data_IF_834365599364
#
_entry.id   IF_834365599364
#
_cell.length_a   1.000
_cell.length_b   1.000
_cell.length_c   1.000
_cell.angle_alpha   90.00
_cell.angle_beta   90.00
_cell.angle_gamma   90.00
#
_symmetry.space_group_name_H-M   'P 1'
#
loop_
_entity.id
_entity.type
_entity.pdbx_description
1 polymer ?
#
# COMPACT_ATOMS: atom_id res chain seq x y z
N UNK A 1 33.07 -20.73 30.65
CA UNK A 1 31.85 -19.79 32.00
C UNK A 1 30.37 -19.40 31.35
N UNK A 2 30.41 -18.96 29.92
CA UNK A 2 28.97 -18.68 29.05
C UNK A 2 27.97 -19.49 29.20
N UNK A 3 28.63 -20.75 29.40
CA UNK A 3 27.42 -22.41 29.00
C UNK A 3 26.15 -22.36 29.53
N UNK A 4 26.71 -22.02 30.99
CA UNK A 4 25.53 -21.69 32.44
C UNK A 4 24.66 -20.78 32.32
N UNK A 5 25.28 -19.92 31.56
CA UNK A 5 24.24 -18.57 31.21
C UNK A 5 23.17 -18.56 30.68
N UNK A 6 23.61 -19.06 29.26
CA UNK A 6 22.42 -19.66 28.15
C UNK A 6 21.25 -20.54 28.76
N UNK A 7 21.64 -21.53 29.37
CA UNK A 7 20.51 -22.36 29.99
C UNK A 7 19.70 -22.11 30.75
N UNK A 8 20.73 -21.08 31.94
CA UNK A 8 19.65 -20.43 33.05
C UNK A 8 18.66 -19.32 32.29
N UNK A 9 18.93 -18.70 31.36
CA UNK A 9 18.48 -18.29 30.58
C UNK A 9 17.05 -18.82 29.67
N UNK A 10 17.77 -19.63 29.16
CA UNK A 10 16.51 -20.98 28.50
C UNK A 10 15.62 -21.56 29.53
N UNK A 11 16.17 -21.32 30.32
CA UNK A 11 15.09 -22.25 31.94
C UNK A 11 13.91 -20.98 32.60
N UNK A 12 14.65 -19.80 32.46
CA UNK A 12 14.00 -18.96 33.01
C UNK A 12 12.60 -18.66 31.93
N UNK A 13 13.06 -18.56 30.17
CA UNK A 13 11.57 -18.01 29.47
C UNK A 13 11.17 -19.40 29.47
N UNK A 14 11.76 -20.47 29.65
CA UNK A 14 10.80 -21.98 29.77
C UNK A 14 9.97 -21.60 31.24
N UNK A 15 10.21 -21.54 32.12
CA UNK A 15 9.28 -21.37 32.94
C UNK A 15 8.13 -20.45 33.14
N UNK A 16 8.69 -19.10 32.21
CA UNK A 16 7.60 -18.14 32.21
C UNK A 16 6.18 -18.67 31.30
N UNK A 17 6.86 -19.95 30.95
CA UNK A 17 5.36 -20.54 29.89
C UNK A 17 4.87 -21.60 30.33
N UNK A 18 5.28 -22.07 31.55
CA UNK A 18 4.84 -23.20 32.68
C UNK A 18 3.13 -23.45 32.96
N UNK A 19 3.06 -22.31 32.78
CA UNK A 19 1.09 -21.56 33.49
C UNK A 19 0.66 -21.15 32.17
N UNK A 20 0.58 -21.11 31.21
CA UNK A 20 0.23 -20.92 29.40
C UNK A 20 -0.61 -22.34 29.17
N UNK A 21 -1.73 -22.50 28.76
CA UNK A 21 -2.10 -23.52 28.35
C UNK A 21 -1.08 -23.49 26.64
N UNK A 22 -0.94 -24.98 25.98
CA UNK A 22 -0.36 -24.83 24.80
C UNK A 22 -1.56 -24.45 23.70
N UNK A 23 -2.60 -24.45 24.04
CA UNK A 23 -3.78 -23.92 23.70
C UNK A 23 -3.38 -22.11 23.24
N UNK A 24 -3.57 -21.71 24.59
CA UNK A 24 -3.52 -20.34 24.35
C UNK A 24 -1.87 -19.50 23.68
N UNK A 25 -0.69 -20.74 23.90
CA UNK A 25 0.42 -19.78 22.79
C UNK A 25 -0.01 -20.25 21.40
N UNK A 26 -0.49 -21.36 20.82
CA UNK A 26 -0.98 -21.41 19.87
C UNK A 26 -1.85 -20.86 19.34
N UNK A 27 -2.55 -19.85 19.61
CA UNK A 27 -3.40 -18.89 19.69
C UNK A 27 -2.55 -17.84 19.39
N UNK A 28 -1.80 -17.20 19.97
CA UNK A 28 -1.14 -15.97 20.27
C UNK A 28 -0.18 -16.24 19.18
N UNK A 29 0.21 -17.26 18.60
CA UNK A 29 1.20 -17.43 17.34
C UNK A 29 0.66 -17.12 15.98
N UNK A 30 -1.10 -17.89 15.61
CA UNK A 30 -1.70 -17.76 14.87
C UNK A 30 -2.11 -16.27 14.67
N UNK A 31 -2.57 -15.65 15.68
CA UNK A 31 -3.11 -14.25 15.02
C UNK A 31 -1.91 -13.16 15.16
N UNK A 32 -0.67 -13.96 15.52
CA UNK A 32 0.71 -12.61 15.52
C UNK A 32 0.68 -13.04 13.76
N UNK A 33 0.63 -14.45 13.30
CA UNK A 33 1.20 -14.57 11.98
C UNK A 33 -0.52 -14.28 10.82
N UNK A 34 -1.39 -14.27 11.19
CA UNK A 34 -2.54 -13.69 10.75
C UNK A 34 -2.15 -12.12 10.57
N UNK A 35 -1.44 -10.97 11.70
CA UNK A 35 -1.36 -9.49 11.31
C UNK A 35 -0.17 -9.76 10.48
N UNK A 36 0.58 -10.40 10.25
CA UNK A 36 2.01 -9.99 9.48
C UNK A 36 1.62 -10.05 8.23
N UNK A 37 0.63 -11.32 7.82
CA UNK A 37 0.07 -11.83 6.82
C UNK A 37 -0.65 -10.83 6.08
N UNK A 38 -1.61 -10.03 7.17
CA UNK A 38 -2.19 -8.57 7.09
C UNK A 38 -1.28 -7.44 6.21
N UNK A 39 -0.24 -7.50 7.06
CA UNK A 39 0.74 -6.19 6.62
C UNK A 39 1.61 -6.66 5.11
N UNK A 40 1.67 -7.84 5.05
CA UNK A 40 2.25 -8.07 3.77
C UNK A 40 1.43 -7.85 2.74
N UNK A 41 0.04 -8.27 3.00
CA UNK A 41 -1.36 -8.07 1.95
C UNK A 41 -1.51 -6.08 1.78
N UNK A 42 -1.16 -5.63 2.51
CA UNK A 42 -0.86 -4.27 2.75
C UNK A 42 -0.46 -3.64 1.86
N UNK A 43 0.99 -4.45 1.87
CA UNK A 43 2.41 -3.92 1.44
C UNK A 43 2.63 -4.25 -0.02
N UNK A 44 2.00 -5.60 -0.42
CA UNK A 44 1.47 -5.59 -1.52
C UNK A 44 0.30 -4.75 -2.27
N UNK A 45 -0.81 -4.53 -1.67
CA UNK A 45 -1.47 -3.38 -2.22
C UNK A 45 -0.76 -1.77 -2.71
N UNK A 46 0.13 -1.55 -1.97
CA UNK A 46 0.93 -0.15 -2.14
C UNK A 46 2.36 -0.68 -3.29
N UNK A 47 2.69 -1.78 -3.61
CA UNK A 47 3.14 -1.74 -4.53
C UNK A 47 2.52 -2.15 -5.91
N UNK A 48 0.85 -2.28 -5.96
CA UNK A 48 0.72 -2.69 -6.93
C UNK A 48 0.09 -1.17 -7.07
N UNK A 49 -0.36 -0.38 -6.20
CA UNK A 49 -0.80 1.34 -6.75
C UNK A 49 0.38 1.81 -7.49
N UNK A 50 1.86 1.66 -6.62
CA UNK A 50 2.83 2.32 -7.23
C UNK A 50 3.19 1.64 -8.27
N UNK A 51 3.32 0.78 -8.69
CA UNK A 51 3.11 0.02 -10.51
C UNK A 51 2.40 0.90 -11.27
N UNK A 52 1.38 0.94 -10.72
CA UNK A 52 -0.17 1.73 -11.65
C UNK A 52 -0.12 2.61 -12.18
N UNK A 53 0.71 3.63 -11.20
CA UNK A 53 1.28 4.82 -11.53
C UNK A 53 2.56 5.20 -11.90
N UNK A 54 3.51 4.30 -11.95
CA UNK A 54 4.54 4.60 -13.02
C UNK A 54 3.62 4.04 -14.08
N UNK A 55 3.15 2.51 -14.45
CA UNK A 55 2.25 2.73 -16.30
C UNK A 55 1.37 3.99 -16.93
N UNK A 56 0.54 4.13 -15.94
CA UNK A 56 0.10 5.60 -16.11
C UNK A 56 1.21 7.14 -16.40
N UNK A 57 1.94 6.91 -15.55
CA UNK A 57 2.93 8.02 -16.24
C UNK A 57 4.02 8.07 -17.66
N UNK A 58 4.51 6.73 -17.63
CA UNK A 58 5.18 6.29 -18.71
C UNK A 58 4.30 6.46 -19.63
N UNK A 59 3.10 6.08 -20.16
CA UNK A 59 1.86 6.43 -20.94
C UNK A 59 1.54 8.02 -21.52
N UNK A 60 1.36 8.67 -20.23
CA UNK A 60 1.44 10.14 -20.51
C UNK A 60 2.36 10.78 -21.02
N UNK A 61 3.73 10.17 -20.45
CA UNK A 61 4.76 10.87 -21.45
C UNK A 61 4.73 10.49 -22.56
N UNK A 62 4.68 9.39 -23.07
CA UNK A 62 4.39 8.68 -24.61
C UNK A 62 3.40 9.90 -25.31
N UNK A 63 2.17 10.02 -24.48
CA UNK A 63 1.51 10.90 -25.17
C UNK A 63 1.99 12.28 -25.73
N UNK A 64 2.11 12.44 -24.20
CA UNK A 64 2.95 14.18 -24.26
C UNK A 64 4.09 14.16 -25.69
N UNK A 65 4.60 13.43 -25.57
CA UNK A 65 5.87 13.14 -26.97
C UNK A 65 5.65 13.05 -28.10
N UNK A 66 4.49 12.17 -28.21
CA UNK A 66 3.92 12.30 -29.64
C UNK A 66 2.50 11.84 -29.27
N UNK A 67 1.67 12.79 -29.73
CA UNK A 67 0.33 13.07 -29.10
C UNK A 67 -0.69 11.31 -30.24
N UNK A 68 0.31 10.96 -31.36
CA UNK A 68 -0.16 10.02 -32.13
C UNK A 68 -0.65 8.28 -31.18
N UNK A 69 0.24 8.56 -29.96
CA UNK A 69 0.50 7.57 -28.81
C UNK A 69 -0.73 7.34 -28.31
N UNK A 70 -1.68 8.02 -28.37
CA UNK A 70 -2.91 8.46 -27.53
C UNK A 70 -3.63 6.82 -28.06
N UNK A 71 -3.84 6.06 -26.81
CA UNK A 71 -4.99 4.78 -27.03
C UNK A 71 -5.95 5.11 -25.56
N UNK A 72 -7.18 5.37 -26.17
CA UNK A 72 -8.34 5.39 -25.16
C UNK A 72 -8.70 4.19 -24.58
N UNK A 73 -8.35 3.20 -25.18
CA UNK A 73 -8.32 1.39 -24.73
C UNK A 73 -7.18 1.41 -23.02
N UNK A 74 -6.07 1.91 -23.55
CA UNK A 74 -5.05 1.92 -22.31
C UNK A 74 -5.49 2.68 -21.39
N UNK A 75 -5.74 4.27 -21.92
CA UNK A 75 -6.89 4.97 -20.86
C UNK A 75 -7.88 4.39 -20.03
N UNK A 76 -8.92 3.07 -20.63
CA UNK A 76 -9.92 2.44 -19.66
C UNK A 76 -8.72 1.25 -18.82
N UNK A 77 -8.14 0.81 -19.53
CA UNK A 77 -7.43 -0.52 -18.63
C UNK A 77 -6.94 0.28 -17.37
N UNK A 78 -6.27 1.60 -17.64
CA UNK A 78 -5.61 2.19 -16.04
C UNK A 78 -6.58 2.40 -15.44
N UNK A 79 -8.47 2.89 -15.49
CA UNK A 79 -8.92 3.21 -14.84
C UNK A 79 -9.88 2.40 -14.23
N UNK A 80 -9.86 1.18 -15.28
CA UNK A 80 -10.66 0.04 -14.48
C UNK A 80 -10.02 -0.84 -13.32
N UNK A 81 -8.60 -0.92 -13.51
CA UNK A 81 -7.37 -1.27 -12.80
C UNK A 81 -7.66 -0.52 -11.51
N UNK A 82 -7.68 0.63 -11.26
CA UNK A 82 -7.89 1.45 -10.38
C UNK A 82 -9.05 1.61 -9.65
N UNK A 83 -10.15 0.72 -10.01
CA UNK A 83 -11.09 0.51 -9.06
C UNK A 83 -11.60 -0.76 -8.85
N UNK A 84 -10.85 -1.89 -9.69
CA UNK A 84 -10.50 -2.97 -9.04
C UNK A 84 -9.49 -3.06 -7.73
N UNK A 85 -8.45 -2.41 -7.94
CA UNK A 85 -7.58 -1.68 -7.02
C UNK A 85 -8.39 -1.36 -5.36
N UNK A 86 -8.92 -0.75 -5.49
CA UNK A 86 -9.71 0.15 -4.74
C UNK A 86 -10.90 -0.36 -4.17
N UNK A 87 -11.02 -1.61 -4.76
CA UNK A 87 -12.63 -3.10 -4.13
C UNK A 87 -11.32 -3.63 -3.09
N UNK A 88 -10.23 -3.94 -3.72
CA UNK A 88 -9.40 -5.34 -3.09
C UNK A 88 -9.05 -4.55 -1.74
N UNK A 89 -8.57 -3.36 -1.85
CA UNK A 89 -8.36 -2.30 -0.50
C UNK A 89 -9.69 -1.82 0.66
N UNK A 90 -10.49 -1.95 0.07
CA UNK A 90 -11.80 -2.25 1.31
C UNK A 90 -12.24 -3.89 1.92
N UNK A 91 -11.22 -4.92 1.24
CA UNK A 91 -10.95 -5.88 1.67
C UNK A 91 -9.83 -6.24 2.74
N UNK A 92 -9.02 -5.31 2.12
CA UNK A 92 -7.70 -5.21 3.25
C UNK A 92 -7.94 -4.65 4.37
N UNK A 93 -9.02 -3.18 4.36
CA UNK A 93 -9.31 -2.59 5.43
C UNK A 93 -10.08 -3.30 6.55
N UNK A 94 -10.95 -3.91 6.12
CA UNK A 94 -11.62 -4.78 6.71
C UNK A 94 -10.63 -6.34 7.80
N UNK A 95 -9.74 -6.84 6.65
CA UNK A 95 -8.73 -7.22 7.81
C UNK A 95 -7.85 -6.56 8.97
N UNK A 96 -7.64 -5.62 8.14
CA UNK A 96 -6.91 -4.24 9.16
C UNK A 96 -7.74 -4.04 10.43
N UNK A 97 -9.19 -3.89 10.30
CA UNK A 97 -9.41 -3.69 11.76
C UNK A 97 -10.12 -5.02 12.57
N UNK A 98 -9.57 -5.90 11.83
CA UNK A 98 -9.56 -7.86 13.07
C UNK A 98 -8.59 -7.49 13.61
N UNK A 99 -7.37 -7.39 13.29
CA UNK A 99 -5.65 -6.96 13.61
C UNK A 99 -6.15 -6.01 14.69
N UNK A 100 -6.57 -4.50 14.35
CA UNK A 100 -6.62 -3.59 15.33
C UNK A 100 -7.54 -3.87 16.40
N UNK A 101 -8.77 -4.52 16.67
CA UNK A 101 -9.46 -5.08 17.57
C UNK A 101 -8.95 -6.03 18.59
N UNK A 102 -7.51 -6.87 17.81
CA UNK A 102 -6.51 -7.46 18.75
C UNK A 102 -5.94 -6.88 18.89
N UNK A 103 -5.31 -5.59 19.11
CA UNK A 103 -4.66 -4.52 19.92
C UNK A 103 -3.03 -4.55 19.04
N UNK A 104 -2.94 -4.79 17.38
CA UNK A 104 -1.92 -5.24 16.91
C UNK A 104 -2.21 -3.89 16.45
N UNK A 105 -0.52 -3.13 15.74
CA UNK A 105 -0.27 -2.12 15.02
C UNK A 105 0.01 -3.15 14.07
N UNK A 106 -0.09 -2.07 12.80
CA UNK A 106 0.15 -2.29 11.42
C UNK A 106 1.02 -1.50 10.72
N UNK A 107 2.13 -2.25 10.24
CA UNK A 107 3.05 -1.23 9.52
C UNK A 107 2.35 -0.86 8.02
N UNK A 108 2.70 0.59 7.66
CA UNK A 108 2.09 0.87 6.15
C UNK A 108 0.66 1.03 6.28
N UNK A 109 0.10 1.00 6.98
CA UNK A 109 -1.28 0.90 7.48
C UNK A 109 -1.77 2.97 6.95
N UNK A 110 -0.79 3.85 7.12
CA UNK A 110 -1.26 5.11 6.93
C UNK A 110 -1.12 5.66 6.02
N UNK A 111 -0.05 5.04 5.31
CA UNK A 111 -0.09 4.85 3.58
C UNK A 111 -0.87 4.64 3.09
N UNK A 112 -1.22 3.31 3.43
CA UNK A 112 -2.04 2.77 2.59
C UNK A 112 -3.40 3.37 2.42
N UNK A 113 -3.79 3.82 3.37
CA UNK A 113 -5.28 4.97 3.79
C UNK A 113 -5.08 5.95 2.67
N UNK A 114 -3.51 6.52 2.79
CA UNK A 114 -3.31 8.18 1.93
C UNK A 114 -4.00 7.69 0.79
N UNK A 115 -3.16 6.62 -0.16
CA UNK A 115 -3.37 6.05 -1.76
C UNK A 115 -4.73 6.24 -1.32
N UNK A 116 -5.83 5.20 -0.74
CA UNK A 116 -7.28 4.56 -0.88
C UNK A 116 -7.17 6.01 -1.17
N UNK A 117 -7.84 7.22 -0.44
CA UNK A 117 -7.72 8.51 -0.10
C UNK A 117 -7.74 9.26 -1.92
N UNK A 118 -6.41 9.04 -2.00
CA UNK A 118 -6.02 9.30 -3.52
C UNK A 118 -6.70 9.23 -4.54
N UNK A 119 -6.58 7.90 -4.52
CA UNK A 119 -7.58 6.69 -5.84
C UNK A 119 -8.78 6.91 -5.78
N UNK A 120 -9.53 7.72 -4.48
CA UNK A 120 -11.05 8.03 -4.69
C UNK A 120 -11.26 9.34 -5.54
N UNK A 121 -10.28 10.13 -4.66
CA UNK A 121 -10.38 11.25 -5.74
C UNK A 121 -9.88 11.33 -7.03
N UNK A 122 -8.91 10.75 -7.48
CA UNK A 122 -8.82 10.51 -8.98
C UNK A 122 -10.43 10.05 -9.56
N UNK A 123 -10.47 8.94 -8.93
CA UNK A 123 -11.94 7.99 -9.64
C UNK A 123 -12.89 8.99 -9.09
N UNK A 124 -13.56 9.73 -8.36
CA UNK A 124 -14.74 11.25 -8.37
C UNK A 124 -14.60 11.74 -9.39
N UNK A 125 -12.95 12.35 -9.67
CA UNK A 125 -12.70 13.36 -10.74
C UNK A 125 -13.45 12.99 -12.43
N UNK A 126 -12.74 11.34 -12.39
CA UNK A 126 -13.36 10.78 -13.88
C UNK A 126 -15.34 11.02 -13.98
N UNK A 127 -15.86 10.60 -13.03
CA UNK A 127 -17.29 10.67 -12.87
C UNK A 127 -18.08 11.61 -13.04
N UNK A 128 -17.10 13.08 -12.59
CA UNK A 128 -17.13 14.69 -12.64
C UNK A 128 -17.44 15.21 -14.30
N UNK A 129 -15.92 14.54 -15.23
CA UNK A 129 -15.57 15.11 -16.62
C UNK A 129 -16.68 14.42 -17.11
N UNK A 130 -17.76 12.76 -17.11
CA UNK A 130 -18.26 11.88 -17.59
C UNK A 130 -19.83 12.91 -18.27
N UNK A 131 -19.86 13.78 -16.94
CA UNK A 131 -20.87 14.29 -16.83
C UNK A 131 -21.27 16.33 -17.24
N UNK A 132 -20.00 16.52 -17.93
CA UNK A 132 -19.49 17.75 -18.55
C UNK A 132 -18.71 17.57 -19.46
N UNK A 133 -18.94 17.22 -20.84
CA UNK A 133 -17.98 16.76 -22.14
C UNK A 133 -16.83 17.67 -22.24
N UNK A 134 -15.74 17.71 -21.55
CA UNK A 134 -14.41 18.22 -22.21
C UNK A 134 -13.44 17.39 -21.02
N UNK A 135 -12.44 17.00 -21.72
CA UNK A 135 -11.56 16.58 -22.27
C UNK A 135 -10.38 16.67 -20.90
N UNK A 136 -9.76 15.48 -20.31
CA UNK A 136 -9.13 15.67 -19.04
C UNK A 136 -8.99 16.70 -18.38
N UNK A 137 -9.29 16.85 -16.96
CA UNK A 137 -8.83 17.39 -15.86
C UNK A 137 -7.33 17.69 -16.02
N UNK A 138 -6.70 18.72 -16.21
CA UNK A 138 -5.56 19.22 -16.27
C UNK A 138 -5.20 19.35 -14.81
N UNK A 139 -5.99 19.44 -13.85
CA UNK A 139 -5.68 19.80 -11.91
C UNK A 139 -5.36 18.02 -11.59
N UNK A 140 -5.61 16.55 -12.17
CA UNK A 140 -4.53 16.09 -11.86
C UNK A 140 -3.31 15.79 -12.68
N UNK A 141 -2.55 16.23 -13.42
CA UNK A 141 -1.74 16.93 -14.11
C UNK A 141 -0.90 17.87 -13.19
N UNK A 142 -1.49 18.57 -12.43
CA UNK A 142 -0.84 19.91 -11.57
C UNK A 142 -0.56 19.12 -10.23
N UNK A 143 -1.61 18.76 -9.70
CA UNK A 143 -1.21 17.72 -8.18
C UNK A 143 -0.25 16.96 -8.51
N UNK A 144 0.00 15.64 -9.86
CA UNK A 144 0.76 14.90 -9.62
C UNK A 144 2.62 15.16 -9.91
N UNK A 145 2.39 16.66 -11.03
CA UNK A 145 3.71 16.83 -11.05
C UNK A 145 4.45 17.46 -10.01
N UNK A 146 3.48 18.36 -9.14
CA UNK A 146 4.33 18.88 -8.00
C UNK A 146 4.67 17.44 -6.96
N UNK A 147 3.98 16.34 -6.97
CA UNK A 147 4.84 15.38 -5.98
C UNK A 147 6.25 15.08 -6.39
N UNK A 148 6.13 14.78 -7.53
CA UNK A 148 7.22 14.18 -8.41
C UNK A 148 8.45 14.83 -8.64
N UNK A 149 8.24 16.49 -7.81
CA UNK A 149 9.37 17.65 -8.42
C UNK A 149 10.34 17.89 -7.46
N UNK A 150 10.56 16.90 -6.31
CA UNK A 150 11.24 17.18 -5.66
C UNK A 150 11.70 16.85 -4.50
N UNK A 151 13.00 15.81 -3.84
CA UNK A 151 14.46 16.34 -4.78
C UNK A 151 15.21 14.75 -4.73
N UNK A 152 15.13 14.65 -5.97
CA UNK A 152 16.41 13.74 -6.65
C UNK A 152 17.81 14.77 -6.74
N UNK A 153 17.62 15.66 -6.07
CA UNK A 153 19.16 16.62 -6.20
C UNK A 153 20.24 16.74 -5.09
N UNK A 154 19.72 16.02 -4.35
CA UNK A 154 20.60 15.46 -3.50
C UNK A 154 21.57 14.86 -3.57
N UNK A 155 21.81 13.68 -4.37
CA UNK A 155 22.04 12.64 -4.87
C UNK A 155 23.20 12.25 -5.81
N UNK A 156 23.38 13.96 -6.43
CA UNK A 156 24.47 14.35 -7.62
C UNK A 156 25.95 14.72 -6.72
N UNK A 157 26.31 14.80 -5.42
CA UNK A 157 27.12 16.08 -4.82
C UNK A 157 28.21 15.22 -3.92
N UNK A 158 28.03 13.90 -3.96
CA UNK A 158 28.71 12.63 -3.46
C UNK A 158 29.47 11.81 -4.18
N UNK A 159 30.55 12.43 -4.75
CA UNK A 159 31.61 11.39 -5.53
C UNK A 159 32.75 12.36 -6.02
#
# INVERSE_FOLDING_TARGET
>A
MSSNLNLEIARAAMASYHGISTDDVMKDHHEAMDCRNCEAFIQLGINAYNWLMRADCAYRQAVYDDPSCYDAAFDAVIHESLKQWLGESQRAEKWVAVQVKRGFGIDGLQEFRNICSEVRSILGSFEDDSRGGKVMSRSLIVLRDTSLAEPYEQAAEVF
#
